data_IF_219002174892
#
_entry.id   IF_219002174892
#
_cell.length_a   1.000
_cell.length_b   1.000
_cell.length_c   1.000
_cell.angle_alpha   90.00
_cell.angle_beta   90.00
_cell.angle_gamma   90.00
#
_symmetry.space_group_name_H-M   'P 1'
#
loop_
_entity.id
_entity.type
_entity.pdbx_description
1 polymer ?
#
# COMPACT_ATOMS: atom_id res chain seq x y z
N UNK A 1 -13.66 -0.39 14.90
CA UNK A 1 -11.97 -0.45 14.94
C UNK A 1 -10.97 -0.10 13.19
N UNK A 2 -10.54 0.76 13.29
CA UNK A 2 -9.61 1.30 12.39
C UNK A 2 -8.54 0.05 12.30
N UNK A 3 -8.38 -0.61 11.00
CA UNK A 3 -7.83 -1.63 10.30
C UNK A 3 -6.86 -0.66 9.73
N UNK A 4 -5.12 -1.30 10.41
CA UNK A 4 -3.83 -0.42 10.17
C UNK A 4 -3.79 -1.82 8.50
N UNK A 5 -3.40 -1.13 7.35
CA UNK A 5 -2.80 -1.91 6.10
C UNK A 5 -1.86 -0.76 5.46
N UNK A 6 -0.66 -1.66 5.37
CA UNK A 6 0.39 -1.47 4.82
C UNK A 6 0.59 -1.85 3.58
N UNK A 7 1.27 -1.45 2.29
CA UNK A 7 1.85 -2.21 1.44
C UNK A 7 3.21 -2.63 1.81
N UNK A 8 3.49 -4.06 0.95
CA UNK A 8 4.87 -4.68 1.47
C UNK A 8 5.50 -5.06 -0.04
N UNK A 9 6.28 -4.25 -0.26
CA UNK A 9 7.40 -5.36 -1.71
C UNK A 9 7.99 -5.84 -1.04
N UNK A 10 7.97 -7.45 -1.58
CA UNK A 10 8.42 -8.83 -0.72
C UNK A 10 7.28 -9.73 -0.86
N UNK A 11 8.25 -11.25 -0.52
CA UNK A 11 7.39 -12.08 -0.45
C UNK A 11 6.60 -12.18 0.69
N UNK A 12 5.30 -12.65 0.88
CA UNK A 12 4.47 -12.81 1.81
C UNK A 12 4.16 -14.40 1.60
N UNK A 13 4.17 -15.06 3.26
CA UNK A 13 3.85 -16.16 3.78
C UNK A 13 3.78 -16.29 4.98
N UNK A 14 2.76 -17.34 5.04
CA UNK A 14 1.62 -17.49 6.63
C UNK A 14 3.20 -17.88 7.77
N UNK A 15 2.97 -17.99 8.79
CA UNK A 15 4.40 -18.39 9.48
C UNK A 15 5.57 -18.02 9.68
N UNK A 16 6.06 -17.02 8.56
CA UNK A 16 7.14 -16.44 8.48
C UNK A 16 6.69 -14.83 9.22
N UNK A 17 8.30 -14.17 9.02
CA UNK A 17 9.10 -13.11 9.31
C UNK A 17 9.54 -12.04 8.79
N UNK A 18 8.85 -11.12 8.52
CA UNK A 18 8.90 -9.53 7.81
C UNK A 18 10.05 -8.46 8.40
N UNK A 19 10.68 -8.12 8.02
CA UNK A 19 11.48 -7.14 8.29
C UNK A 19 10.82 -5.74 7.70
N UNK A 20 10.70 -4.56 8.10
CA UNK A 20 9.99 -4.11 7.24
C UNK A 20 11.13 -2.59 6.68
N UNK A 21 11.03 -1.86 5.85
CA UNK A 21 12.37 -0.86 5.04
C UNK A 21 12.07 -0.07 5.80
N UNK A 22 12.89 0.76 6.41
CA UNK A 22 13.46 1.92 6.90
C UNK A 22 12.00 3.00 7.15
N UNK A 23 10.96 3.09 5.64
CA UNK A 23 9.95 3.80 6.05
C UNK A 23 8.97 3.60 6.27
N UNK A 24 8.66 2.28 6.04
CA UNK A 24 7.80 1.57 6.53
C UNK A 24 7.40 1.17 7.89
N UNK A 25 8.68 1.27 8.64
CA UNK A 25 8.71 1.26 9.81
C UNK A 25 8.60 2.57 10.64
N UNK A 26 9.19 3.37 10.10
CA UNK A 26 8.65 4.98 10.48
C UNK A 26 7.11 5.71 10.18
N UNK A 27 6.28 5.34 9.30
CA UNK A 27 5.20 5.21 9.18
C UNK A 27 4.64 4.79 10.32
N UNK A 28 4.91 3.77 10.66
CA UNK A 28 3.66 2.66 11.60
C UNK A 28 4.12 3.23 13.34
N UNK A 29 5.50 3.80 13.58
CA UNK A 29 6.00 3.82 14.93
C UNK A 29 5.77 5.23 14.91
N UNK A 30 6.12 6.05 14.17
CA UNK A 30 6.17 7.61 14.26
C UNK A 30 4.39 8.30 14.21
N UNK A 31 3.98 7.40 12.41
CA UNK A 31 3.04 8.66 12.28
C UNK A 31 1.69 7.73 12.72
N UNK A 32 1.88 5.90 13.04
CA UNK A 32 0.23 5.87 13.30
C UNK A 32 0.51 5.19 14.94
N UNK A 33 1.78 5.40 15.21
CA UNK A 33 1.79 4.90 17.04
C UNK A 33 1.46 3.89 17.39
N UNK A 34 1.80 2.59 16.53
CA UNK A 34 1.64 1.10 16.70
C UNK A 34 2.72 0.67 17.79
N UNK A 35 2.64 -0.53 18.30
CA UNK A 35 3.36 -0.96 19.28
C UNK A 35 3.61 -2.22 19.11
N UNK A 36 4.41 -3.32 19.69
CA UNK A 36 4.53 -4.54 19.55
C UNK A 36 3.40 -5.10 20.36
N UNK A 37 2.48 -6.17 19.86
CA UNK A 37 1.45 -6.55 19.93
C UNK A 37 0.31 -6.25 19.16
N UNK A 38 0.65 -4.98 18.45
CA UNK A 38 -0.32 -4.55 17.53
C UNK A 38 -0.43 -5.52 16.40
N UNK A 39 -1.74 -5.66 15.99
CA UNK A 39 -2.08 -6.24 14.55
C UNK A 39 -2.01 -5.15 13.24
N UNK A 40 -1.36 -5.51 12.22
CA UNK A 40 -1.26 -4.98 10.71
C UNK A 40 -1.64 -6.09 9.81
N UNK A 41 -2.37 -5.32 8.73
CA UNK A 41 -2.41 -6.14 7.45
C UNK A 41 -1.43 -5.86 6.70
N UNK A 42 -0.25 -6.55 5.76
CA UNK A 42 0.36 -6.87 4.97
C UNK A 42 -0.26 -7.24 4.03
N UNK A 43 0.06 -6.33 2.70
CA UNK A 43 -0.81 -6.77 1.14
C UNK A 43 -0.10 -6.12 0.34
N UNK A 44 -0.04 -6.85 -0.89
CA UNK A 44 1.03 -6.92 -2.36
C UNK A 44 -0.30 -7.36 -3.40
N UNK A 45 0.03 -7.19 -4.45
CA UNK A 45 -0.63 -7.39 -5.63
C UNK A 45 -0.53 -9.03 -5.52
N UNK A 46 0.57 -9.59 -5.72
CA UNK A 46 1.13 -11.07 -5.99
C UNK A 46 0.79 -12.34 -4.51
N UNK A 47 0.85 -11.86 -3.56
CA UNK A 47 0.62 -12.78 -2.44
C UNK A 47 -0.83 -12.28 -1.71
N UNK A 48 -1.40 -11.32 -2.09
CA UNK A 48 -2.43 -11.05 -1.72
C UNK A 48 -2.37 -9.76 -0.06
N UNK A 49 -3.48 -10.88 0.76
CA UNK A 49 -3.45 -9.64 2.19
C UNK A 49 -3.42 -10.82 3.29
N UNK A 50 -2.50 -10.52 4.54
CA UNK A 50 -1.92 -11.10 5.40
C UNK A 50 -2.46 -10.09 6.82
N UNK A 51 -2.40 -11.12 7.39
CA UNK A 51 -2.82 -10.60 9.02
C UNK A 51 -1.30 -10.84 10.05
N UNK A 52 -0.71 -9.76 10.47
CA UNK A 52 0.40 -9.96 11.28
C UNK A 52 0.41 -9.06 12.62
N UNK A 53 1.56 -9.10 12.98
CA UNK A 53 1.61 -9.05 14.72
C UNK A 53 3.00 -8.37 14.58
N UNK A 54 3.42 -7.06 15.09
CA UNK A 54 4.18 -6.39 15.47
C UNK A 54 4.83 -6.89 16.53
N UNK A 55 5.83 -7.72 16.50
CA UNK A 55 6.80 -8.62 17.70
C UNK A 55 8.30 -7.38 18.04
N UNK A 56 8.80 -6.42 17.49
CA UNK A 56 9.45 -5.46 17.64
C UNK A 56 9.23 -4.64 17.04
N UNK A 57 9.02 -3.16 18.08
CA UNK A 57 9.36 -2.00 17.87
C UNK A 57 10.14 -1.01 17.86
N UNK A 58 11.40 -1.61 17.63
CA UNK A 58 12.48 -0.12 17.71
C UNK A 58 12.29 0.64 16.96
N UNK A 59 13.22 2.24 17.07
CA UNK A 59 12.94 2.96 16.20
C UNK A 59 13.80 2.90 15.16
N UNK A 60 14.47 1.60 15.05
CA UNK A 60 15.27 1.02 13.63
C UNK A 60 14.75 -0.01 12.93
N UNK A 61 14.28 -0.94 13.42
CA UNK A 61 13.79 -2.09 13.05
C UNK A 61 12.24 -1.91 13.01
N UNK A 62 11.34 -2.38 12.80
CA UNK A 62 10.19 -3.06 12.97
C UNK A 62 9.85 -4.53 12.16
N UNK A 63 9.58 -5.46 12.78
CA UNK A 63 9.41 -6.62 12.83
C UNK A 63 7.66 -7.19 12.80
N UNK A 64 7.24 -7.72 12.22
CA UNK A 64 6.01 -8.77 11.68
C UNK A 64 6.27 -9.59 11.62
N UNK A 65 5.48 -10.57 12.28
CA UNK A 65 5.48 -12.02 12.67
C UNK A 65 3.50 -12.27 11.73
N UNK A 66 4.15 -12.63 10.37
CA UNK A 66 2.87 -13.46 9.52
C UNK A 66 1.94 -14.14 9.91
N UNK A 67 0.79 -14.07 10.92
CA UNK A 67 -0.13 -14.99 11.09
C UNK A 67 -0.62 -16.05 10.39
N UNK A 68 -1.52 -15.55 9.25
CA UNK A 68 -2.29 -15.98 8.43
C UNK A 68 -2.83 -15.10 6.98
N UNK A 69 -2.98 -15.71 6.22
CA UNK A 69 -3.81 -14.93 5.29
C UNK A 69 -4.84 -14.40 4.94
N UNK A 70 -5.54 -13.30 4.66
CA UNK A 70 -6.48 -12.73 4.88
C UNK A 70 -7.23 -13.01 3.66
N UNK A 71 -6.93 -12.71 2.88
CA UNK A 71 -7.26 -12.40 1.02
C UNK A 71 -6.43 -12.83 0.05
N UNK A 72 -6.72 -13.70 -1.01
CA UNK A 72 -5.72 -13.88 -1.61
C UNK A 72 -5.81 -13.38 -2.96
N UNK A 73 -4.85 -12.91 -3.56
CA UNK A 73 -5.20 -12.16 -5.02
C UNK A 73 -5.97 -12.06 -5.42
N UNK A 74 -7.15 -11.06 -5.77
CA UNK A 74 -7.79 -11.72 -6.80
C UNK A 74 -7.92 -10.84 -8.35
N UNK A 75 -7.92 -11.40 -9.09
CA UNK A 75 -7.48 -10.63 -10.12
C UNK A 75 -9.01 -9.53 -10.26
N UNK A 76 -8.56 -7.78 -11.22
CA UNK A 76 -9.99 -7.30 -11.29
C UNK A 76 -10.92 -8.13 -12.22
N UNK A 77 -11.95 -7.94 -11.97
CA UNK A 77 -13.41 -8.05 -12.59
C UNK A 77 -13.68 -7.27 -14.54
N UNK A 78 -12.70 -5.80 -14.13
CA UNK A 78 -12.78 -4.78 -15.35
C UNK A 78 -11.27 -4.50 -15.56
N UNK A 79 -10.71 -4.84 -16.56
CA UNK A 79 -9.47 -3.89 -16.85
C UNK A 79 -9.81 -2.41 -17.32
N UNK A 80 -9.40 -1.40 -16.43
CA UNK A 80 -9.21 0.00 -16.71
C UNK A 80 -8.16 0.65 -16.96
N UNK A 81 -7.64 1.22 -18.25
CA UNK A 81 -6.49 1.58 -18.47
C UNK A 81 -6.82 3.46 -18.76
N UNK A 82 -6.49 4.45 -17.41
CA UNK A 82 -7.06 5.29 -17.76
C UNK A 82 -5.96 6.50 -18.49
N UNK A 83 -6.15 7.29 -19.78
CA UNK A 83 -5.10 8.38 -20.13
C UNK A 83 -5.28 9.26 -19.04
N UNK A 84 -4.82 9.74 -18.58
CA UNK A 84 -4.59 10.78 -17.86
C UNK A 84 -3.63 12.04 -17.84
N UNK A 85 -4.71 13.55 -18.73
CA UNK A 85 -3.88 14.25 -18.74
C UNK A 85 -2.93 15.28 -18.15
N UNK A 86 -1.51 15.73 -18.11
CA UNK A 86 -0.99 15.89 -16.89
C UNK A 86 -1.54 17.47 -16.67
N UNK A 87 -2.07 17.40 -14.90
CA UNK A 87 -2.74 18.75 -14.43
C UNK A 87 -1.70 19.02 -13.36
N UNK A 88 -1.69 20.67 -12.64
CA UNK A 88 -1.20 21.05 -11.83
C UNK A 88 -1.49 20.65 -10.50
N UNK A 89 -0.82 20.25 -10.06
CA UNK A 89 -0.92 20.56 -7.97
C UNK A 89 -1.95 19.35 -7.95
N UNK A 90 -2.75 20.20 -6.93
CA UNK A 90 -3.84 18.88 -6.29
C UNK A 90 -4.81 18.16 -7.30
N UNK A 91 -5.08 18.64 -8.34
CA UNK A 91 -5.74 18.33 -9.22
C UNK A 91 -5.47 16.56 -9.71
N UNK A 92 -3.85 16.78 -9.88
CA UNK A 92 -3.58 15.68 -10.27
C UNK A 92 -3.87 14.84 -9.15
N UNK A 93 -3.42 14.63 -7.98
CA UNK A 93 -2.99 13.90 -6.81
C UNK A 93 -4.82 13.60 -6.57
N UNK A 94 -5.67 14.31 -6.75
CA UNK A 94 -6.86 14.36 -6.75
C UNK A 94 -7.28 13.13 -7.78
N UNK A 95 -7.30 13.26 -8.76
CA UNK A 95 -7.48 12.23 -9.79
C UNK A 95 -6.79 10.59 -9.53
N UNK A 96 -5.11 10.88 -9.33
CA UNK A 96 -4.79 9.39 -9.13
C UNK A 96 -5.37 8.65 -7.91
N UNK A 97 -5.83 9.59 -6.65
CA UNK A 97 -6.03 8.87 -5.35
C UNK A 97 -7.59 8.51 -5.71
N UNK A 98 -8.59 8.93 -6.94
CA UNK A 98 -10.26 8.54 -7.04
C UNK A 98 -9.95 7.59 -8.15
N UNK A 99 -9.52 7.35 -8.90
CA UNK A 99 -8.67 6.58 -10.19
C UNK A 99 -8.77 5.14 -9.42
N UNK A 100 -7.57 5.26 -8.50
CA UNK A 100 -7.28 3.94 -7.77
C UNK A 100 -8.18 3.37 -7.00
N UNK A 101 -9.13 4.56 -6.06
CA UNK A 101 -10.87 4.15 -5.29
C UNK A 101 -11.21 3.47 -6.59
N UNK A 102 -11.76 3.86 -7.06
CA UNK A 102 -12.80 3.40 -8.33
C UNK A 102 -12.00 2.09 -8.93
N UNK A 103 -10.77 1.57 -9.04
CA UNK A 103 -10.58 0.26 -9.28
C UNK A 103 -10.03 0.45 -10.96
N UNK A 104 -9.04 1.32 -11.17
CA UNK A 104 -8.20 1.78 -11.99
C UNK A 104 -7.27 0.33 -12.12
N UNK A 105 -6.87 -0.34 -13.59
CA UNK A 105 -5.72 -0.79 -13.73
C UNK A 105 -4.54 -0.50 -13.88
N UNK A 106 -4.29 0.48 -14.36
CA UNK A 106 -3.11 1.76 -15.15
C UNK A 106 -3.85 2.86 -15.43
N UNK A 107 -2.40 3.79 -14.95
CA UNK A 107 -2.99 4.71 -15.01
C UNK A 107 -1.69 5.57 -16.26
N UNK A 108 -2.04 6.35 -17.52
CA UNK A 108 -0.80 6.61 -18.03
C UNK A 108 -0.96 8.02 -18.07
N UNK A 109 0.03 9.00 -17.83
CA UNK A 109 0.13 10.52 -17.68
C UNK A 109 0.33 10.69 -19.26
N UNK A 110 -0.45 11.65 -20.16
CA UNK A 110 -0.72 12.19 -21.26
C UNK A 110 0.35 13.71 -21.27
N UNK A 111 0.82 14.00 -22.32
CA UNK A 111 1.21 14.99 -22.49
C UNK A 111 0.24 15.30 -23.64
N UNK A 112 -0.79 16.85 -23.45
CA UNK A 112 -1.81 17.04 -24.57
C UNK A 112 -1.38 18.38 -24.72
N UNK A 113 -2.15 19.05 -26.09
CA UNK A 113 -1.97 20.40 -26.46
C UNK A 113 -2.41 21.32 -25.28
N UNK A 114 -3.56 20.97 -24.31
CA UNK A 114 -3.66 21.87 -23.05
C UNK A 114 -2.83 21.50 -21.70
N UNK A 115 -1.93 20.36 -21.88
CA UNK A 115 -1.33 20.06 -20.83
C UNK A 115 -0.57 21.32 -19.56
N UNK A 116 -0.43 21.83 -18.91
CA UNK A 116 -0.21 23.18 -18.15
C UNK A 116 0.91 22.94 -17.86
N UNK A 117 1.65 21.46 -17.43
CA UNK A 117 2.68 21.13 -16.80
C UNK A 117 3.54 20.44 -18.46
N UNK A 118 4.84 21.41 -18.48
CA UNK A 118 5.64 20.49 -19.00
C UNK A 118 6.70 19.55 -18.40
#
# INVERSE_FOLDING_TARGET
>A
MRVTRLHYEGNLTPESTVVLPKESAHYLINVLRLNSGDTVYLFNEQFGEFIGRMEKATMQDVTIIIESQHRTPEPPSLIIQLGLGLSKGYRMDYAIQKSTELGVSSITPLYTQYSEVR
#
